data_IF_655426002637
#
_entry.id   IF_655426002637
#
_cell.length_a   1.000
_cell.length_b   1.000
_cell.length_c   1.000
_cell.angle_alpha   90.00
_cell.angle_beta   90.00
_cell.angle_gamma   90.00
#
_symmetry.space_group_name_H-M   'P 1'
#
loop_
_entity.id
_entity.type
_entity.pdbx_description
1 polymer ?
#
# COMPACT_ATOMS: atom_id res chain seq x y z
N UNK A 1 60.92 -23.05 -8.27
CA UNK A 1 60.06 -22.16 -7.72
C UNK A 1 59.32 -23.46 -7.04
N UNK A 2 59.77 -24.03 -5.59
CA UNK A 2 59.35 -23.78 -4.62
C UNK A 2 58.03 -24.30 -4.36
N UNK A 3 57.35 -25.13 -3.48
CA UNK A 3 57.98 -26.00 -2.46
C UNK A 3 57.29 -26.56 -2.25
N UNK A 4 57.66 -28.19 -2.07
CA UNK A 4 56.62 -29.02 -1.43
C UNK A 4 56.92 -29.02 0.32
N UNK A 5 56.01 -29.41 0.66
CA UNK A 5 55.46 -29.24 2.45
C UNK A 5 54.07 -30.24 2.90
N UNK A 6 55.10 -31.50 3.04
CA UNK A 6 55.14 -32.15 4.43
C UNK A 6 53.61 -32.49 4.72
N UNK A 7 53.84 -34.51 4.28
CA UNK A 7 53.05 -35.05 5.16
C UNK A 7 53.70 -35.32 6.90
N UNK A 8 52.90 -35.71 8.11
CA UNK A 8 52.96 -35.81 9.20
C UNK A 8 51.93 -35.11 10.33
N UNK A 9 50.75 -35.68 10.59
CA UNK A 9 49.96 -37.16 10.41
C UNK A 9 50.92 -37.08 12.03
N UNK A 10 49.68 -37.02 13.13
CA UNK A 10 49.77 -38.18 14.66
C UNK A 10 48.46 -37.28 15.55
N UNK A 11 47.72 -38.16 15.88
CA UNK A 11 46.93 -38.81 17.16
C UNK A 11 46.08 -37.40 17.49
N UNK A 12 44.80 -38.52 17.19
CA UNK A 12 43.82 -38.96 18.18
C UNK A 12 43.29 -38.64 19.17
N UNK A 13 42.21 -38.78 19.86
CA UNK A 13 41.05 -39.35 20.73
C UNK A 13 41.23 -38.39 21.97
N UNK A 14 40.21 -37.88 22.57
CA UNK A 14 39.83 -37.53 23.57
C UNK A 14 37.78 -37.49 23.68
N UNK A 15 37.38 -38.20 23.19
CA UNK A 15 36.25 -38.82 23.82
C UNK A 15 35.97 -38.11 25.39
N UNK A 16 34.74 -37.15 25.40
CA UNK A 16 34.10 -36.38 26.50
C UNK A 16 32.01 -36.68 25.84
N UNK A 17 31.92 -37.60 26.61
CA UNK A 17 29.95 -37.65 26.11
C UNK A 17 29.88 -36.69 27.38
N UNK A 18 28.86 -35.54 27.11
CA UNK A 18 27.20 -35.24 27.63
C UNK A 18 26.45 -35.28 26.74
N UNK A 19 25.73 -36.36 27.32
CA UNK A 19 24.50 -36.67 26.59
C UNK A 19 23.33 -35.79 27.08
N UNK A 20 22.57 -35.37 26.30
CA UNK A 20 21.48 -34.74 26.70
C UNK A 20 20.47 -33.41 26.31
N UNK A 21 20.11 -32.84 25.39
CA UNK A 21 18.79 -32.51 25.68
C UNK A 21 18.82 -30.66 26.12
N UNK A 22 18.80 -30.25 24.93
CA UNK A 22 17.61 -28.84 24.59
C UNK A 22 17.10 -28.66 23.68
N UNK A 23 16.67 -29.81 23.57
CA UNK A 23 14.70 -29.51 22.49
C UNK A 23 13.67 -28.81 23.06
N UNK A 24 14.11 -27.20 22.88
CA UNK A 24 13.33 -26.35 23.65
C UNK A 24 13.93 -25.18 22.60
N UNK A 25 13.31 -23.95 22.41
CA UNK A 25 12.03 -23.66 21.92
C UNK A 25 11.53 -23.63 20.56
N UNK A 26 10.56 -24.31 20.16
CA UNK A 26 9.28 -23.72 20.53
C UNK A 26 8.45 -22.75 19.71
N UNK A 27 7.96 -23.30 18.84
CA UNK A 27 7.12 -21.80 17.81
C UNK A 27 7.33 -20.28 17.83
N UNK A 28 8.22 -20.47 16.94
CA UNK A 28 8.71 -18.72 16.31
C UNK A 28 7.40 -19.40 15.32
N UNK A 29 6.25 -18.24 16.23
CA UNK A 29 4.64 -18.20 15.44
C UNK A 29 4.93 -17.50 13.74
N UNK A 30 5.18 -18.13 12.74
CA UNK A 30 4.75 -17.77 11.45
C UNK A 30 3.26 -17.13 11.78
N UNK A 31 3.08 -16.39 11.91
CA UNK A 31 1.80 -15.26 11.16
C UNK A 31 1.93 -15.56 9.87
N UNK A 32 1.28 -15.41 9.34
CA UNK A 32 1.06 -15.31 7.77
C UNK A 32 0.28 -14.09 8.25
N UNK A 33 0.77 -12.96 7.57
CA UNK A 33 0.30 -11.32 7.40
C UNK A 33 -1.15 -12.01 6.73
N UNK A 34 -2.06 -11.02 7.26
CA UNK A 34 -3.76 -11.83 7.35
C UNK A 34 -3.24 -10.94 5.95
N UNK A 35 -3.86 -12.35 4.57
CA UNK A 35 -3.80 -12.15 3.31
C UNK A 35 -5.64 -10.96 3.62
N UNK A 36 -5.25 -9.48 4.03
CA UNK A 36 -6.84 -8.74 3.53
C UNK A 36 -6.99 -8.64 2.17
N UNK A 37 -8.44 -9.72 1.92
CA UNK A 37 -8.98 -9.71 0.43
C UNK A 37 -8.72 -8.01 0.24
N UNK A 38 -7.73 -7.33 -0.93
CA UNK A 38 -7.64 -6.45 -1.28
C UNK A 38 -9.36 -6.15 -2.15
N UNK A 39 -10.28 -5.53 -1.12
CA UNK A 39 -11.34 -4.67 -1.26
C UNK A 39 -10.55 -3.92 -2.44
N UNK A 40 -11.02 -3.13 -3.54
CA UNK A 40 -10.22 -2.26 -4.50
C UNK A 40 -10.50 -0.89 -3.85
N UNK A 41 -10.22 -0.89 -3.01
CA UNK A 41 -10.55 0.65 -2.07
C UNK A 41 -9.52 0.95 -0.90
N UNK A 42 -9.46 2.23 -1.00
CA UNK A 42 -8.24 3.19 0.13
C UNK A 42 -7.81 2.59 1.20
N UNK A 43 -7.02 2.25 1.61
CA UNK A 43 -6.46 2.01 3.08
C UNK A 43 -6.26 3.35 3.38
N UNK A 44 -6.69 3.39 4.63
CA UNK A 44 -6.68 4.19 5.65
C UNK A 44 -8.22 4.43 6.05
N UNK A 45 -8.36 5.44 7.42
CA UNK A 45 -9.31 6.47 7.53
C UNK A 45 -10.22 7.36 6.76
N UNK A 46 -11.38 7.36 6.62
CA UNK A 46 -11.72 8.10 5.62
C UNK A 46 -12.46 9.90 6.23
N UNK A 47 -11.31 10.97 5.33
CA UNK A 47 -11.47 11.82 5.98
C UNK A 47 -12.14 12.71 5.30
N UNK A 48 -12.52 13.00 4.16
CA UNK A 48 -13.20 13.63 3.21
C UNK A 48 -13.79 12.86 2.23
N UNK A 49 -15.27 13.32 2.59
CA UNK A 49 -16.53 13.20 1.26
C UNK A 49 -16.68 14.33 0.63
N UNK A 50 -16.64 14.41 -0.98
CA UNK A 50 -16.68 15.47 -1.86
C UNK A 50 -17.65 15.07 -2.53
N UNK A 51 -19.09 15.28 -2.32
CA UNK A 51 -19.83 15.02 -3.31
C UNK A 51 -20.40 16.24 -4.06
N UNK A 52 -20.84 15.29 -5.57
CA UNK A 52 -21.72 16.24 -6.96
C UNK A 52 -22.68 15.30 -7.45
N UNK A 53 -23.13 16.25 -8.36
CA UNK A 53 -24.89 15.31 -8.78
C UNK A 53 -24.47 14.04 -9.14
N UNK A 54 -23.50 13.48 -10.15
CA UNK A 54 -23.10 12.05 -10.65
C UNK A 54 -22.81 10.90 -9.92
N UNK A 55 -21.81 11.72 -8.88
CA UNK A 55 -21.42 11.14 -8.09
C UNK A 55 -20.12 11.29 -6.90
N UNK A 56 -19.98 10.93 -6.01
CA UNK A 56 -18.84 11.30 -4.72
C UNK A 56 -17.25 11.12 -5.32
N UNK A 57 -16.57 11.58 -4.65
CA UNK A 57 -14.75 11.51 -4.60
C UNK A 57 -15.01 11.02 -2.43
N UNK A 58 -14.16 10.34 -2.74
CA UNK A 58 -13.86 9.66 -1.10
C UNK A 58 -12.38 9.45 -1.40
N UNK A 59 -12.05 10.18 0.22
CA UNK A 59 -10.68 10.84 0.42
C UNK A 59 -10.20 10.28 2.03
N UNK A 60 -9.13 9.36 1.73
CA UNK A 60 -8.67 8.48 2.89
C UNK A 60 -7.27 8.79 3.18
N UNK A 61 -7.18 8.98 4.47
CA UNK A 61 -6.16 9.67 5.26
C UNK A 61 -5.27 8.38 5.93
N UNK A 62 -3.40 7.87 5.87
CA UNK A 62 -3.00 7.16 6.42
C UNK A 62 -1.97 8.37 7.26
N UNK A 63 -1.22 7.56 8.03
CA UNK A 63 0.15 8.70 8.61
C UNK A 63 0.98 9.06 7.78
N UNK A 64 1.40 8.70 6.17
CA UNK A 64 2.22 8.84 5.22
C UNK A 64 1.45 9.07 4.18
N UNK A 65 0.41 8.63 3.59
CA UNK A 65 -0.24 8.81 2.59
C UNK A 65 -1.68 9.27 2.51
N UNK A 66 -2.00 9.75 1.32
CA UNK A 66 -3.73 10.16 1.15
C UNK A 66 -4.09 9.40 0.16
N UNK A 67 -5.25 8.75 -0.01
CA UNK A 67 -5.94 7.90 -1.46
C UNK A 67 -7.24 8.70 -1.83
N UNK A 68 -7.28 8.27 -2.82
CA UNK A 68 -8.75 8.87 -3.26
C UNK A 68 -8.82 7.68 -4.27
N UNK A 69 -10.44 8.11 -4.22
CA UNK A 69 -11.42 7.34 -5.65
C UNK A 69 -12.13 8.11 -5.57
N UNK A 70 -12.98 7.87 -6.92
CA UNK A 70 -14.36 8.64 -7.37
C UNK A 70 -15.57 7.45 -7.58
N UNK A 71 -16.40 7.30 -7.12
CA UNK A 71 -17.73 6.40 -6.78
C UNK A 71 -18.86 6.97 -7.60
N UNK A 72 -19.15 6.45 -8.71
CA UNK A 72 -20.58 6.73 -9.44
C UNK A 72 -21.92 6.78 -8.27
N UNK A 73 -22.42 7.75 -8.23
CA UNK A 73 -23.46 8.09 -7.70
C UNK A 73 -24.76 6.68 -8.28
N UNK A 74 -24.73 6.48 -9.55
CA UNK A 74 -25.90 5.52 -9.72
C UNK A 74 -24.50 4.41 -10.76
N UNK A 75 -24.49 3.58 -10.23
CA UNK A 75 -23.53 2.11 -10.80
C UNK A 75 -24.22 1.57 -12.23
N UNK A 76 -23.70 0.68 -13.14
CA UNK A 76 -23.74 -0.06 -13.98
C UNK A 76 -23.74 0.42 -15.47
N UNK A 77 -23.78 1.80 -15.33
CA UNK A 77 -23.62 1.97 -17.41
C UNK A 77 -21.84 2.66 -16.73
N UNK A 78 -21.22 1.98 -18.13
CA UNK A 78 -20.05 2.07 -18.64
C UNK A 78 -19.68 3.38 -19.23
N UNK A 79 -19.13 4.79 -18.07
CA UNK A 79 -19.17 6.47 -18.09
C UNK A 79 -17.47 6.47 -17.81
N UNK A 80 -17.37 7.66 -18.90
CA UNK A 80 -15.91 8.11 -18.61
C UNK A 80 -15.85 8.59 -16.87
N UNK A 81 -14.87 8.30 -15.70
CA UNK A 81 -14.80 8.83 -15.10
C UNK A 81 -13.62 9.09 -14.79
N UNK A 82 -12.63 9.84 -13.59
CA UNK A 82 -11.45 10.23 -13.33
C UNK A 82 -11.49 10.05 -11.87
N UNK A 83 -10.41 10.29 -11.35
CA UNK A 83 -9.73 10.62 -9.66
C UNK A 83 -8.31 11.19 -10.07
N UNK A 84 -8.47 12.28 -9.33
CA UNK A 84 -6.46 13.08 -9.57
C UNK A 84 -6.32 13.21 -7.91
N UNK A 85 -4.93 13.38 -7.37
CA UNK A 85 -4.50 13.42 -6.13
C UNK A 85 -3.30 14.71 -6.28
N UNK A 86 -3.21 15.42 -6.20
CA UNK A 86 -2.01 15.94 -5.76
C UNK A 86 -1.48 16.62 -4.46
N UNK A 87 -0.37 16.11 -3.66
CA UNK A 87 0.66 16.65 -2.71
C UNK A 87 0.70 17.96 -3.40
N UNK A 88 0.22 18.68 -2.01
CA UNK A 88 1.11 20.53 -2.36
C UNK A 88 2.44 20.45 -2.68
N UNK A 89 2.73 21.14 -3.88
CA UNK A 89 4.30 20.94 -4.02
C UNK A 89 4.67 19.75 -5.30
N UNK A 90 3.66 18.94 -5.50
CA UNK A 90 3.98 17.78 -6.34
C UNK A 90 3.09 17.86 -7.63
N UNK A 91 3.83 16.56 -8.16
CA UNK A 91 3.07 16.55 -9.30
C UNK A 91 1.52 16.07 -9.24
N UNK A 92 0.64 16.05 -9.93
CA UNK A 92 -1.00 15.66 -9.72
C UNK A 92 -0.90 13.83 -10.20
N UNK A 93 -0.77 12.88 -9.44
CA UNK A 93 -1.06 11.45 -10.02
C UNK A 93 -2.72 11.30 -10.44
N UNK A 94 -3.14 10.68 -11.37
CA UNK A 94 -4.39 10.61 -12.14
C UNK A 94 -4.26 9.20 -12.67
N UNK A 95 -5.87 8.58 -12.48
CA UNK A 95 -6.38 7.92 -13.32
C UNK A 95 -7.80 8.53 -13.98
N UNK A 96 -7.89 7.87 -14.98
CA UNK A 96 -9.24 7.91 -16.06
C UNK A 96 -9.15 6.70 -16.97
N UNK A 97 -10.37 6.62 -17.13
CA UNK A 97 -11.33 5.80 -18.52
C UNK A 97 -12.35 5.83 -18.22
N UNK A 98 -13.26 4.58 -18.70
CA UNK A 98 -14.44 4.14 -18.94
C UNK A 98 -14.88 3.05 -17.90
N UNK A 99 -15.66 3.79 -16.60
CA UNK A 99 -15.91 2.47 -15.42
C UNK A 99 -17.38 2.36 -15.23
N UNK A 100 -17.52 1.64 -14.36
CA UNK A 100 -19.00 1.45 -14.21
C UNK A 100 -19.67 0.98 -12.33
N UNK A 101 -18.38 1.53 -11.82
CA UNK A 101 -18.53 1.49 -10.05
C UNK A 101 -17.48 2.75 -9.65
N UNK A 102 -16.44 2.70 -9.91
CA UNK A 102 -15.64 3.62 -9.29
C UNK A 102 -14.40 4.11 -10.59
N UNK A 103 -13.44 4.84 -10.18
CA UNK A 103 -11.97 5.48 -10.92
C UNK A 103 -11.37 5.30 -9.39
N UNK A 104 -9.99 4.76 -9.96
CA UNK A 104 -8.97 4.87 -8.72
C UNK A 104 -9.09 3.43 -8.19
N UNK A 105 -8.30 3.12 -6.80
CA UNK A 105 -7.37 3.78 -5.77
C UNK A 105 -6.29 4.42 -6.25
N UNK A 106 -6.48 5.75 -6.67
CA UNK A 106 -5.07 6.99 -6.69
C UNK A 106 -4.54 7.44 -5.25
N UNK A 107 -3.28 6.71 -4.96
CA UNK A 107 -2.27 7.31 -3.61
C UNK A 107 -1.31 7.61 -3.95
N UNK A 108 -1.16 8.74 -3.21
CA UNK A 108 0.24 9.78 -3.01
C UNK A 108 1.11 9.76 -1.93
N UNK A 109 2.22 10.19 -1.58
CA UNK A 109 2.83 10.08 -0.03
C UNK A 109 2.05 11.58 0.38
N UNK A 110 1.94 11.79 1.57
CA UNK A 110 1.12 12.86 2.06
C UNK A 110 0.95 13.05 3.48
N UNK A 111 2.35 12.85 4.07
CA UNK A 111 2.50 12.65 5.28
C UNK A 111 2.33 14.16 6.62
N UNK A 112 3.07 15.65 5.86
CA UNK A 112 3.01 16.69 6.58
C UNK A 112 2.33 17.85 4.79
N UNK A 113 1.47 17.42 4.38
CA UNK A 113 1.52 18.01 3.01
C UNK A 113 -0.21 18.39 2.59
N UNK A 114 -0.22 18.93 2.59
CA UNK A 114 -2.06 19.23 1.96
C UNK A 114 -1.94 18.35 0.73
N UNK A 115 -3.39 18.23 0.55
CA UNK A 115 -3.56 17.69 -0.80
C UNK A 115 -4.95 18.32 -1.73
N UNK A 116 -4.82 18.14 -2.55
CA UNK A 116 -5.80 18.90 -3.92
C UNK A 116 -6.41 17.79 -4.58
N UNK A 117 -7.83 16.62 -4.28
CA UNK A 117 -8.39 16.46 -5.01
C UNK A 117 -9.12 16.64 -6.29
N UNK A 118 -9.33 16.07 -7.41
CA UNK A 118 -10.28 16.20 -7.69
C UNK A 118 -11.12 15.04 -8.17
N UNK A 119 -12.64 15.05 -8.88
CA UNK A 119 -13.09 13.40 -9.53
C UNK A 119 -14.23 13.99 -10.14
N UNK A 120 -14.50 13.26 -11.44
CA UNK A 120 -15.36 13.24 -12.09
C UNK A 120 -16.12 11.93 -12.58
N UNK A 121 -17.13 12.52 -12.70
CA UNK A 121 -18.20 10.79 -13.40
C UNK A 121 -19.00 11.31 -14.61
N UNK A 122 -19.06 11.21 -15.83
CA UNK A 122 -19.88 11.41 -16.54
C UNK A 122 -19.73 13.46 -17.12
N UNK A 123 -20.31 13.98 -17.10
CA UNK A 123 -20.66 15.43 -16.90
C UNK A 123 -20.33 16.20 -15.49
N UNK A 124 -20.46 15.25 -14.60
CA UNK A 124 -20.12 15.68 -13.14
C UNK A 124 -18.91 15.89 -12.35
N UNK A 125 -18.18 16.79 -12.38
CA UNK A 125 -16.89 17.04 -11.36
C UNK A 125 -17.26 17.80 -9.79
N UNK A 126 -16.09 17.87 -8.88
CA UNK A 126 -15.64 18.13 -8.33
C UNK A 126 -14.27 18.14 -7.39
N UNK A 127 -14.16 19.28 -7.25
CA UNK A 127 -12.65 18.97 -5.94
C UNK A 127 -12.57 19.37 -4.86
N UNK A 128 -11.71 19.00 -4.53
CA UNK A 128 -11.79 19.32 -2.82
C UNK A 128 -10.98 20.48 -1.58
N UNK A 129 -10.56 21.43 -2.57
CA UNK A 129 -9.33 22.67 -2.46
C UNK A 129 -8.65 21.42 -2.05
N UNK A 130 -7.53 22.78 -1.07
CA UNK A 130 -6.34 21.59 -0.26
C UNK A 130 -7.18 21.41 0.87
N UNK A 131 -6.81 20.26 1.12
CA UNK A 131 -7.45 19.25 2.27
C UNK A 131 -5.79 18.34 3.19
N UNK A 132 -6.44 18.17 4.57
CA UNK A 132 -5.48 17.29 4.64
C UNK A 132 -4.36 17.68 5.49
N UNK A 133 -3.81 19.40 5.13
CA UNK A 133 -3.28 20.38 6.35
C UNK A 133 -3.60 19.49 7.69
#
# INVERSE_FOLDING_TARGET
MLQGWRRRGRRVASLGVFTAALWLCAGGLFTPPAAQAATESCGGRLARTVTFETGEVRVYKSRNQACAMTVARFPGERRRMAVSVQPRGGVPVREDGRFTHYAGPVTVGAINRCVYVKGSVGAGSADSGWILC
#
